data_IF_121653281093
#
_entry.id   IF_121653281093
#
_cell.length_a   1.000
_cell.length_b   1.000
_cell.length_c   1.000
_cell.angle_alpha   90.00
_cell.angle_beta   90.00
_cell.angle_gamma   90.00
#
_symmetry.space_group_name_H-M   'P 1'
#
loop_
_entity.id
_entity.type
_entity.pdbx_description
1 polymer ?
#
# COMPACT_ATOMS: atom_id res chain seq x y z
N UNK A 1 19.80 -21.86 6.05
CA UNK A 1 19.95 -20.91 4.74
C UNK A 1 18.28 -21.34 4.48
N UNK A 2 18.01 -19.82 3.78
CA UNK A 2 16.65 -19.64 3.57
C UNK A 2 16.88 -20.42 1.93
N UNK A 3 16.04 -21.07 1.42
CA UNK A 3 15.92 -21.39 0.19
C UNK A 3 15.44 -20.30 -0.96
N UNK A 4 15.84 -19.88 -1.98
CA UNK A 4 15.33 -18.79 -2.56
C UNK A 4 15.17 -19.51 -4.36
N UNK A 5 14.08 -19.61 -4.53
CA UNK A 5 13.71 -20.31 -5.74
C UNK A 5 13.31 -19.18 -6.57
N UNK A 6 13.91 -18.55 -7.57
CA UNK A 6 13.53 -17.10 -8.63
C UNK A 6 12.92 -18.09 -9.95
N UNK A 7 11.66 -17.34 -10.07
CA UNK A 7 11.23 -17.65 -11.08
C UNK A 7 11.33 -16.50 -12.19
N UNK A 8 12.16 -16.54 -12.59
CA UNK A 8 12.34 -14.59 -13.85
C UNK A 8 12.06 -15.29 -15.30
N UNK A 9 10.93 -14.32 -15.53
CA UNK A 9 10.77 -14.05 -17.40
C UNK A 9 11.04 -13.60 -18.08
N UNK A 10 11.75 -12.51 -17.13
CA UNK A 10 13.25 -11.52 -18.32
C UNK A 10 13.98 -12.14 -18.77
N UNK A 11 14.83 -11.68 -20.11
CA UNK A 11 15.67 -12.24 -20.65
C UNK A 11 17.03 -11.73 -20.36
N UNK A 12 18.04 -12.11 -21.13
CA UNK A 12 19.43 -11.12 -21.52
C UNK A 12 19.66 -10.57 -20.04
N UNK A 13 20.49 -9.40 -20.16
CA UNK A 13 21.28 -8.86 -19.10
C UNK A 13 20.51 -8.30 -18.00
N UNK A 14 18.97 -7.72 -18.10
CA UNK A 14 17.83 -7.39 -17.44
C UNK A 14 17.64 -8.37 -16.23
N UNK A 15 17.56 -10.18 -17.14
CA UNK A 15 17.46 -11.42 -15.78
C UNK A 15 18.62 -11.14 -14.90
N UNK A 16 19.77 -10.54 -15.12
CA UNK A 16 21.14 -10.68 -14.38
C UNK A 16 21.56 -9.78 -13.35
N UNK A 17 20.75 -8.70 -13.33
CA UNK A 17 20.28 -7.28 -12.64
C UNK A 17 19.27 -7.64 -11.63
N UNK A 18 18.12 -8.45 -12.40
CA UNK A 18 17.12 -8.56 -11.05
C UNK A 18 17.36 -9.48 -10.46
N UNK A 19 18.22 -10.65 -10.53
CA UNK A 19 18.53 -11.40 -9.84
C UNK A 19 19.42 -10.81 -9.20
N UNK A 20 20.48 -10.23 -9.40
CA UNK A 20 21.64 -9.51 -8.47
C UNK A 20 20.83 -8.89 -7.56
N UNK A 21 19.95 -8.11 -7.77
CA UNK A 21 19.19 -7.15 -6.98
C UNK A 21 18.33 -8.29 -5.53
N UNK A 22 17.67 -8.86 -5.83
CA UNK A 22 17.39 -10.02 -5.24
C UNK A 22 18.22 -11.02 -4.36
N UNK A 23 19.58 -11.48 -4.71
CA UNK A 23 20.30 -12.16 -3.87
C UNK A 23 20.94 -10.67 -3.05
N UNK A 24 21.32 -10.00 -3.11
CA UNK A 24 21.90 -8.94 -2.47
C UNK A 24 20.98 -8.62 -1.19
N UNK A 25 19.67 -8.12 -1.31
CA UNK A 25 19.10 -8.17 -0.56
C UNK A 25 18.30 -9.14 0.70
N UNK A 26 18.28 -10.42 -0.14
CA UNK A 26 18.57 -12.25 0.72
C UNK A 26 19.69 -11.59 1.38
N UNK A 27 20.83 -11.63 0.71
CA UNK A 27 22.16 -11.88 1.84
C UNK A 27 22.50 -11.07 3.13
N UNK A 28 21.91 -9.83 2.88
CA UNK A 28 21.86 -8.68 3.98
C UNK A 28 21.12 -8.83 4.75
N UNK A 29 19.80 -9.34 4.56
CA UNK A 29 18.52 -10.01 5.42
C UNK A 29 19.14 -11.20 5.96
N UNK A 30 19.75 -12.35 5.42
CA UNK A 30 20.23 -13.53 6.52
C UNK A 30 21.15 -13.30 7.24
N UNK A 31 22.15 -12.00 6.85
CA UNK A 31 22.77 -11.81 8.12
C UNK A 31 22.31 -10.69 9.24
N UNK A 32 20.83 -10.05 9.00
CA UNK A 32 20.81 -8.72 9.61
C UNK A 32 19.53 -9.28 10.55
N UNK A 33 18.35 -10.52 9.83
CA UNK A 33 17.44 -10.54 10.89
C UNK A 33 17.07 -12.39 10.51
N UNK A 34 16.22 -12.77 11.45
CA UNK A 34 15.87 -13.95 11.40
C UNK A 34 14.77 -14.53 10.71
N UNK A 35 15.05 -13.78 9.18
CA UNK A 35 15.05 -14.29 7.73
C UNK A 35 14.99 -16.05 7.76
N UNK A 36 15.56 -16.65 8.36
CA UNK A 36 16.24 -17.95 8.94
C UNK A 36 14.90 -18.78 9.37
N UNK A 37 14.00 -18.11 10.03
CA UNK A 37 12.46 -19.03 10.09
C UNK A 37 12.22 -19.26 8.69
N UNK A 38 12.13 -18.71 7.64
CA UNK A 38 11.67 -18.77 6.34
C UNK A 38 12.64 -19.44 6.05
N UNK A 39 11.97 -20.91 5.90
CA UNK A 39 12.32 -22.32 5.23
C UNK A 39 13.04 -21.91 3.54
N UNK A 40 12.13 -21.62 2.97
CA UNK A 40 11.79 -21.39 1.37
C UNK A 40 11.01 -20.32 1.22
N UNK A 41 11.62 -19.54 -0.09
CA UNK A 41 10.91 -18.79 -0.67
C UNK A 41 10.94 -18.78 -1.95
N UNK A 42 9.33 -18.34 -2.84
CA UNK A 42 9.04 -18.47 -4.26
C UNK A 42 9.46 -16.91 -4.79
N UNK A 43 10.17 -16.23 -5.68
CA UNK A 43 10.15 -15.27 -6.11
C UNK A 43 9.73 -15.21 -7.67
N UNK A 44 8.82 -14.50 -7.85
CA UNK A 44 8.00 -14.22 -9.32
C UNK A 44 8.65 -13.32 -10.16
N UNK A 45 9.20 -12.73 -10.79
CA UNK A 45 9.26 -11.65 -11.66
C UNK A 45 8.75 -11.68 -12.80
N UNK A 46 7.83 -11.00 -13.53
CA UNK A 46 6.93 -10.96 -14.09
C UNK A 46 6.28 -10.38 -15.55
N UNK A 47 6.31 -10.23 -16.44
CA UNK A 47 5.69 -9.74 -17.61
C UNK A 47 4.47 -9.86 -17.53
N UNK A 48 3.79 -10.94 -17.16
CA UNK A 48 2.61 -11.96 -17.20
C UNK A 48 1.93 -11.76 -15.58
N UNK A 49 1.82 -11.03 -14.77
CA UNK A 49 1.00 -11.02 -13.72
C UNK A 49 -0.09 -11.86 -13.60
N UNK A 50 -0.99 -11.95 -14.34
CA UNK A 50 -2.28 -12.64 -14.71
C UNK A 50 -1.63 -13.92 -14.46
N UNK A 51 -0.99 -14.19 -15.52
CA UNK A 51 -0.28 -16.05 -15.70
C UNK A 51 -0.06 -16.38 -14.50
N UNK A 52 0.96 -15.70 -14.09
CA UNK A 52 1.45 -16.09 -12.76
C UNK A 52 0.62 -16.50 -11.86
N UNK A 53 -0.46 -15.63 -11.35
CA UNK A 53 -0.93 -15.32 -10.48
C UNK A 53 -2.29 -16.71 -10.69
N UNK A 54 -2.41 -17.16 -11.21
CA UNK A 54 -3.42 -18.22 -11.68
C UNK A 54 -2.25 -19.67 -11.93
N UNK A 55 -1.34 -20.00 -11.95
CA UNK A 55 -0.16 -20.90 -11.82
C UNK A 55 0.04 -21.35 -9.85
N UNK A 56 -0.09 -19.10 -8.89
CA UNK A 56 0.29 -19.95 -7.69
C UNK A 56 -1.53 -20.03 -7.22
N UNK A 57 -2.29 -19.26 -7.72
CA UNK A 57 -3.71 -20.07 -7.46
C UNK A 57 -4.22 -21.53 -7.54
N UNK A 58 -3.76 -22.19 -9.10
CA UNK A 58 -4.05 -23.08 -9.81
C UNK A 58 -3.44 -24.59 -9.20
N UNK A 59 -1.68 -24.03 -8.75
CA UNK A 59 -1.07 -25.24 -8.39
C UNK A 59 -1.23 -26.37 -7.63
N UNK A 60 -2.66 -26.80 -7.36
CA UNK A 60 -2.68 -28.27 -7.00
C UNK A 60 -2.66 -27.82 -4.93
N UNK A 61 -2.79 -26.60 -4.29
CA UNK A 61 -3.03 -26.72 -3.01
C UNK A 61 -3.99 -25.46 -2.63
N UNK A 62 -5.47 -26.07 -3.10
CA UNK A 62 -6.35 -25.40 -2.61
C UNK A 62 -6.04 -24.57 -1.26
N UNK A 63 -5.92 -23.21 -2.03
CA UNK A 63 -5.89 -21.87 -0.97
C UNK A 63 -6.82 -21.71 -0.79
N UNK A 64 -7.61 -22.22 0.79
CA UNK A 64 -9.05 -21.61 1.01
C UNK A 64 -8.38 -20.03 1.73
N UNK A 65 -8.41 -19.52 0.75
CA UNK A 65 -8.20 -17.70 0.85
C UNK A 65 -9.84 -17.53 1.06
N UNK A 66 -10.22 -17.46 2.52
CA UNK A 66 -11.11 -17.13 3.23
C UNK A 66 -11.68 -15.69 2.47
N UNK A 67 -10.81 -15.20 1.94
CA UNK A 67 -10.91 -13.78 1.08
C UNK A 67 -10.61 -14.21 -0.53
N UNK A 68 -11.47 -14.62 -0.86
CA UNK A 68 -12.00 -15.18 -2.33
C UNK A 68 -12.58 -14.31 -3.24
N UNK A 69 -12.56 -13.30 -2.40
CA UNK A 69 -13.09 -11.40 -3.42
C UNK A 69 -11.73 -10.73 -3.84
N UNK A 70 -11.04 -10.62 -2.35
CA UNK A 70 -10.47 -9.42 -2.67
C UNK A 70 -8.99 -9.61 -3.32
N UNK A 71 -8.93 -10.93 -4.01
CA UNK A 71 -7.22 -11.27 -4.21
C UNK A 71 -7.80 -12.08 -5.59
N UNK A 72 -9.02 -12.38 -5.93
CA UNK A 72 -9.36 -12.31 -7.04
C UNK A 72 -9.95 -10.96 -8.24
N UNK A 73 -10.07 -10.49 -7.19
CA UNK A 73 -10.27 -9.18 -8.25
C UNK A 73 -9.22 -8.20 -8.32
N UNK A 74 -8.47 -8.28 -7.43
CA UNK A 74 -6.48 -7.65 -7.24
C UNK A 74 -5.81 -7.80 -8.35
N UNK A 75 -6.07 -8.81 -8.20
CA UNK A 75 -5.09 -10.15 -9.09
C UNK A 75 -5.35 -9.60 -10.70
N UNK A 76 -6.70 -9.72 -10.89
CA UNK A 76 -7.17 -9.47 -12.04
C UNK A 76 -6.95 -8.02 -12.91
N UNK A 77 -6.68 -7.48 -12.12
CA UNK A 77 -6.17 -5.33 -11.86
C UNK A 77 -4.90 -5.44 -13.32
N UNK A 78 -4.35 -6.42 -13.76
CA UNK A 78 -3.35 -5.86 -14.00
C UNK A 78 -1.83 -5.71 -13.84
N UNK A 79 -1.55 -4.91 -12.46
CA UNK A 79 -0.76 -4.18 -11.78
C UNK A 79 -0.09 -5.04 -10.26
N UNK A 80 0.22 -5.91 -10.02
CA UNK A 80 0.43 -6.29 -8.28
C UNK A 80 1.94 -6.61 -8.09
N UNK A 81 2.67 -5.45 -7.77
CA UNK A 81 3.70 -6.57 -6.46
C UNK A 81 2.98 -6.46 -5.27
N UNK A 82 3.52 -8.02 -5.15
CA UNK A 82 2.49 -8.60 -4.39
C UNK A 82 3.76 -9.42 -3.24
N UNK A 83 3.49 -9.82 -1.82
CA UNK A 83 3.61 -10.76 -1.10
C UNK A 83 2.04 -11.83 -0.52
N UNK A 84 2.71 -12.98 -0.39
CA UNK A 84 1.88 -14.03 0.21
C UNK A 84 2.40 -14.99 1.00
N UNK A 85 1.40 -15.50 2.05
CA UNK A 85 2.04 -16.44 2.81
C UNK A 85 0.54 -17.09 3.18
N UNK A 86 0.87 -18.47 3.27
CA UNK A 86 -0.14 -19.14 4.27
C UNK A 86 0.57 -20.36 5.38
N UNK A 87 -0.02 -20.41 6.35
CA UNK A 87 0.81 -21.28 7.32
C UNK A 87 1.22 -22.53 6.71
N UNK A 88 2.32 -22.91 7.05
CA UNK A 88 2.55 -24.82 6.17
C UNK A 88 2.85 -24.41 4.76
N UNK A 89 2.76 -23.59 4.19
CA UNK A 89 3.09 -23.02 2.35
C UNK A 89 4.33 -22.66 2.39
N UNK A 90 5.32 -22.48 1.21
CA UNK A 90 6.45 -21.38 0.95
C UNK A 90 5.43 -19.95 0.57
N UNK A 91 6.02 -19.13 1.55
CA UNK A 91 5.85 -17.42 1.00
C UNK A 91 6.44 -17.62 -0.66
N UNK A 92 5.56 -16.21 -1.57
CA UNK A 92 5.49 -16.22 -1.95
C UNK A 92 5.66 -14.34 -2.45
N UNK A 93 6.55 -14.32 -3.24
CA UNK A 93 6.71 -12.60 -3.73
C UNK A 93 6.23 -12.93 -5.03
N UNK A 94 5.40 -11.67 -6.08
CA UNK A 94 5.82 -11.54 -7.06
C UNK A 94 5.97 -10.23 -7.22
N UNK A 95 6.77 -9.57 -8.09
CA UNK A 95 6.83 -8.40 -8.56
C UNK A 95 6.75 -8.26 -10.38
N UNK A 96 6.39 -7.36 -10.61
CA UNK A 96 5.59 -7.08 -11.84
C UNK A 96 6.50 -6.67 -12.86
N UNK A 97 7.20 -7.12 -13.87
CA UNK A 97 8.64 -6.69 -14.46
C UNK A 97 7.93 -5.63 -15.35
N UNK A 98 6.39 -5.34 -15.72
CA UNK A 98 5.98 -3.97 -16.93
C UNK A 98 6.19 -2.91 -15.78
N UNK A 99 7.06 -2.57 -14.38
CA UNK A 99 7.17 -1.37 -13.55
C UNK A 99 8.57 -0.85 -14.44
N UNK A 100 8.39 0.30 -14.65
CA UNK A 100 9.74 1.76 -15.05
C UNK A 100 10.46 0.81 -14.67
N UNK A 101 10.90 0.67 -13.17
CA UNK A 101 12.33 0.51 -12.36
C UNK A 101 12.87 -0.68 -13.02
N UNK A 102 11.89 -1.72 -13.73
CA UNK A 102 12.72 -3.43 -14.45
C UNK A 102 13.63 -3.02 -15.97
N UNK A 103 12.05 -1.63 -16.54
CA UNK A 103 12.51 -1.15 -18.38
C UNK A 103 13.94 -0.71 -17.96
N UNK A 104 13.96 0.58 -16.79
CA UNK A 104 15.23 1.14 -16.70
C UNK A 104 16.56 0.21 -15.89
N UNK A 105 16.24 -0.28 -15.60
CA UNK A 105 17.36 -1.65 -14.93
C UNK A 105 17.80 -0.66 -13.69
N UNK A 106 16.92 -0.40 -13.12
CA UNK A 106 17.35 0.73 -11.77
C UNK A 106 17.14 -0.42 -10.68
N UNK A 107 18.78 -0.69 -10.44
CA UNK A 107 18.93 -1.58 -9.46
C UNK A 107 18.65 -1.74 -7.93
N UNK A 108 18.84 -0.07 -7.42
CA UNK A 108 18.00 0.03 -6.21
C UNK A 108 16.89 0.12 -6.35
N UNK A 109 16.18 0.85 -7.07
CA UNK A 109 14.91 0.46 -6.89
C UNK A 109 13.87 -0.94 -6.93
N UNK A 110 14.87 -1.56 -7.49
CA UNK A 110 14.34 -3.33 -7.63
C UNK A 110 14.37 -4.02 -6.20
N UNK A 111 16.02 -3.68 -6.07
CA UNK A 111 16.16 -4.06 -4.17
C UNK A 111 15.72 -3.48 -3.16
N UNK A 112 15.14 -2.20 -3.56
CA UNK A 112 14.05 -1.37 -2.46
C UNK A 112 12.44 -1.54 -2.40
N UNK A 113 12.00 -2.48 -3.63
CA UNK A 113 10.87 -2.84 -4.01
C UNK A 113 11.11 -4.47 -3.06
N UNK A 114 11.80 -4.92 -3.57
CA UNK A 114 12.29 -6.50 -3.07
C UNK A 114 12.01 -6.35 -1.68
N UNK A 115 12.75 -5.45 -0.78
CA UNK A 115 13.11 -5.63 0.58
C UNK A 115 12.05 -4.86 1.10
N UNK A 116 10.80 -4.15 0.56
CA UNK A 116 9.80 -4.06 0.79
C UNK A 116 8.61 -5.16 0.75
N UNK A 117 8.58 -6.12 -0.22
CA UNK A 117 7.74 -7.25 -0.27
C UNK A 117 8.48 -8.22 0.65
N UNK A 118 8.95 -8.45 1.08
CA UNK A 118 10.26 -9.56 2.08
C UNK A 118 10.07 -8.52 3.52
N UNK A 119 9.59 -7.74 4.03
CA UNK A 119 9.30 -6.86 5.04
C UNK A 119 8.14 -7.25 5.31
N UNK A 120 6.81 -7.13 4.47
CA UNK A 120 5.54 -7.55 4.72
C UNK A 120 5.47 -9.11 4.95
N UNK A 121 6.32 -10.02 4.62
CA UNK A 121 5.81 -11.16 5.17
C UNK A 121 6.80 -11.71 6.05
N UNK A 122 7.44 -10.80 6.60
CA UNK A 122 8.28 -10.52 8.03
C UNK A 122 7.16 -10.23 8.85
N UNK A 123 6.62 -9.00 8.48
CA UNK A 123 5.54 -8.47 9.43
C UNK A 123 4.22 -9.66 9.69
N UNK A 124 3.51 -10.22 7.88
CA UNK A 124 2.63 -11.04 8.67
C UNK A 124 2.97 -12.18 9.47
N UNK A 125 4.46 -13.02 9.28
CA UNK A 125 5.00 -13.83 10.57
C UNK A 125 4.74 -12.97 11.80
N UNK A 126 4.62 -12.02 12.11
CA UNK A 126 4.59 -11.23 13.67
C UNK A 126 3.20 -11.02 13.82
N UNK A 127 2.72 -11.32 13.15
CA UNK A 127 0.85 -11.21 13.34
C UNK A 127 0.22 -9.72 13.09
N UNK A 128 0.78 -9.17 12.57
CA UNK A 128 0.56 -8.08 12.06
C UNK A 128 -0.58 -7.11 10.88
N UNK A 129 -0.39 -8.70 10.23
CA UNK A 129 -1.81 -8.35 9.14
C UNK A 129 -3.32 -8.84 9.99
N UNK A 130 -2.83 -9.58 11.15
CA UNK A 130 -3.74 -10.00 12.12
C UNK A 130 -4.60 -8.71 12.98
N UNK A 131 -3.53 -8.06 13.22
CA UNK A 131 -3.78 -6.84 14.32
C UNK A 131 -4.36 -5.92 13.46
N UNK A 132 -4.08 -5.46 12.47
CA UNK A 132 -4.75 -4.57 11.42
C UNK A 132 -5.88 -4.70 11.43
N UNK A 133 -6.38 -5.91 10.99
CA UNK A 133 -7.54 -6.52 10.46
C UNK A 133 -8.71 -6.03 11.94
N UNK A 134 -8.29 -6.46 12.92
CA UNK A 134 -8.92 -6.59 13.88
C UNK A 134 -9.10 -5.01 14.25
N UNK A 135 -7.90 -4.39 14.43
CA UNK A 135 -8.08 -2.52 14.65
C UNK A 135 -9.09 -2.04 13.53
N UNK A 136 -9.52 -2.32 12.56
CA UNK A 136 -9.82 -2.35 11.46
C UNK A 136 -11.85 -2.10 11.68
N UNK A 137 -12.01 -3.93 12.42
CA UNK A 137 -13.37 -4.22 12.62
C UNK A 137 -13.49 -3.63 14.41
N UNK A 138 -12.36 -3.07 14.90
CA UNK A 138 -12.90 -2.17 16.08
C UNK A 138 -12.75 -0.95 16.02
N UNK A 139 -12.60 -0.23 14.56
CA UNK A 139 -13.34 0.90 13.84
C UNK A 139 -14.42 1.55 13.33
N UNK A 140 -15.09 0.13 13.24
CA UNK A 140 -16.07 -0.14 12.50
C UNK A 140 -17.35 0.47 13.26
N UNK A 141 -17.51 0.59 14.49
CA UNK A 141 -18.50 1.45 15.36
C UNK A 141 -18.45 3.04 14.61
N UNK A 142 -17.24 3.45 14.45
CA UNK A 142 -17.29 4.86 14.22
C UNK A 142 -17.90 4.64 12.99
N UNK A 143 -18.29 3.96 12.02
CA UNK A 143 -18.65 4.16 10.44
C UNK A 143 -20.31 3.84 10.68
N UNK A 144 -20.75 3.06 11.61
CA UNK A 144 -21.72 3.14 11.89
C UNK A 144 -22.59 4.42 13.10
N UNK A 145 -21.75 4.89 13.44
CA UNK A 145 -21.89 6.24 13.79
C UNK A 145 -22.55 7.66 13.09
N UNK A 146 -21.68 7.97 12.10
CA UNK A 146 -21.20 8.62 11.14
C UNK A 146 -22.66 8.21 10.09
N UNK A 147 -22.44 7.28 10.05
CA UNK A 147 -23.55 6.41 9.22
C UNK A 147 -25.26 7.45 9.92
N UNK A 148 -25.33 7.06 10.92
CA UNK A 148 -26.65 7.09 11.75
C UNK A 148 -27.24 8.35 11.60
N UNK A 149 -26.17 9.48 11.88
CA UNK A 149 -25.58 11.10 11.67
C UNK A 149 -26.12 11.62 10.44
N UNK A 150 -25.75 10.73 9.37
CA UNK A 150 -25.68 11.69 7.51
C UNK A 150 -27.27 11.92 7.29
N UNK A 151 -27.34 12.80 6.74
CA UNK A 151 -28.73 13.19 5.96
C UNK A 151 -28.23 12.70 4.69
N UNK A 152 -29.17 11.64 3.92
CA UNK A 152 -28.75 10.88 2.77
C UNK A 152 -28.83 12.17 1.61
N UNK A 153 -28.31 12.65 1.16
CA UNK A 153 -28.12 13.23 -0.28
C UNK A 153 -27.97 12.17 -1.27
N UNK A 154 -27.85 12.46 -2.80
CA UNK A 154 -27.39 11.77 -3.36
C UNK A 154 -26.40 12.50 -4.67
N UNK A 155 -24.69 12.15 -4.12
CA UNK A 155 -25.06 10.62 -4.16
C UNK A 155 -24.15 9.84 -3.13
N UNK A 156 -24.25 10.49 -2.16
CA UNK A 156 -23.85 10.06 -1.01
C UNK A 156 -24.92 9.27 -0.34
N UNK A 157 -26.21 8.32 -0.88
CA UNK A 157 -26.65 7.44 0.48
C UNK A 157 -25.99 6.60 1.09
N UNK A 158 -26.59 6.20 2.18
CA UNK A 158 -26.50 5.27 3.40
C UNK A 158 -25.42 4.69 3.02
N UNK A 159 -25.72 3.70 1.64
CA UNK A 159 -25.52 2.60 1.29
C UNK A 159 -24.06 2.43 0.48
N UNK A 160 -23.94 3.70 -0.13
CA UNK A 160 -22.96 3.73 -1.27
C UNK A 160 -21.53 4.71 0.10
N UNK A 161 -22.02 5.50 1.24
CA UNK A 161 -21.16 6.25 1.89
C UNK A 161 -20.85 5.18 2.91
N UNK A 162 -21.42 3.71 3.30
CA UNK A 162 -20.25 2.54 4.05
C UNK A 162 -19.69 1.67 3.03
N UNK A 163 -20.12 2.06 1.49
CA UNK A 163 -18.72 1.68 1.06
C UNK A 163 -17.83 1.93 1.06
N UNK A 164 -17.92 3.83 0.75
CA UNK A 164 -16.66 4.81 0.47
C UNK A 164 -15.93 4.22 2.00
N UNK A 165 -16.89 3.97 3.04
CA UNK A 165 -15.52 4.04 4.80
C UNK A 165 -14.82 2.46 4.94
N UNK A 166 -15.67 1.87 4.04
CA UNK A 166 -15.01 0.39 3.77
C UNK A 166 -13.90 0.73 3.37
N UNK A 167 -13.89 1.43 1.86
CA UNK A 167 -12.90 1.38 0.88
C UNK A 167 -11.35 2.40 1.53
N UNK A 168 -12.13 3.73 2.14
CA UNK A 168 -11.22 4.40 2.96
C UNK A 168 -10.63 3.91 4.33
N UNK A 169 -11.17 2.63 5.32
CA UNK A 169 -10.62 1.76 5.88
C UNK A 169 -9.47 1.18 5.65
N UNK A 170 -10.03 -0.25 4.85
CA UNK A 170 -9.00 -0.94 3.87
C UNK A 170 -8.32 -0.31 3.42
N UNK A 171 -7.98 0.57 3.08
CA UNK A 171 -6.65 1.55 1.92
C UNK A 171 -5.63 2.17 3.22
N UNK A 172 -6.30 2.53 3.86
CA UNK A 172 -5.88 3.07 5.10
C UNK A 172 -4.54 2.09 6.00
N UNK A 173 -5.54 0.62 6.20
CA UNK A 173 -4.91 -0.38 6.33
C UNK A 173 -3.61 -0.77 5.53
N UNK A 174 -3.50 -0.93 4.51
CA UNK A 174 -2.91 -0.90 3.57
C UNK A 174 -1.50 0.07 3.72
N UNK A 175 -1.70 0.70 4.16
CA UNK A 175 -0.75 2.34 4.12
C UNK A 175 0.17 1.87 5.37
N UNK A 176 -0.78 1.63 6.53
CA UNK A 176 -0.28 1.36 8.01
C UNK A 176 0.87 0.16 7.54
N UNK A 177 0.73 -0.82 7.10
CA UNK A 177 1.35 -1.78 6.46
C UNK A 177 2.71 -1.38 5.81
N UNK A 178 2.32 -0.74 5.27
CA UNK A 178 3.83 0.05 4.21
C UNK A 178 4.41 0.51 4.90
N UNK A 179 4.33 1.35 6.08
CA UNK A 179 4.44 2.32 6.85
C UNK A 179 5.75 1.28 7.81
N UNK A 180 5.00 0.04 8.46
CA UNK A 180 5.52 -0.89 9.04
C UNK A 180 6.68 -1.36 8.36
N UNK A 181 6.37 -1.93 7.13
CA UNK A 181 7.65 -2.33 6.64
C UNK A 181 8.05 -1.36 6.10
N UNK A 182 8.21 -0.42 5.38
CA UNK A 182 9.67 0.46 5.64
C UNK A 182 10.17 0.63 6.30
N UNK A 183 9.54 0.90 8.07
CA UNK A 183 10.26 1.81 9.06
C UNK A 183 11.35 0.12 9.04
N UNK A 184 10.89 -0.92 8.82
CA UNK A 184 11.55 -2.02 8.64
C UNK A 184 13.10 -2.00 7.95
N UNK A 185 12.54 -2.09 6.62
CA UNK A 185 13.30 -1.39 4.99
C UNK A 185 14.49 -0.69 5.79
N UNK A 186 14.15 0.71 6.55
CA UNK A 186 15.29 1.62 6.74
C UNK A 186 16.14 1.07 7.93
N UNK A 187 15.22 0.31 8.85
CA UNK A 187 16.59 0.18 10.13
C UNK A 187 17.33 -0.68 9.40
N UNK A 188 17.07 -2.07 8.24
CA UNK A 188 17.83 -2.28 7.71
C UNK A 188 19.03 -1.76 6.51
N UNK A 189 18.95 -0.56 6.50
CA UNK A 189 19.76 -0.07 6.24
C UNK A 189 19.49 0.27 4.40
N UNK A 190 18.08 0.29 3.90
CA UNK A 190 17.78 0.06 2.66
C UNK A 190 17.06 1.45 2.27
N UNK A 191 17.35 2.57 2.78
CA UNK A 191 17.29 3.60 3.22
C UNK A 191 16.92 4.34 1.46
N UNK A 192 18.11 3.97 0.82
CA UNK A 192 18.48 4.76 -0.61
C UNK A 192 18.04 3.87 -1.74
N UNK A 193 18.06 2.43 -1.35
CA UNK A 193 17.48 1.67 -2.13
C UNK A 193 15.46 2.13 -2.13
N UNK A 194 14.85 2.24 -1.32
CA UNK A 194 13.55 2.40 -1.00
C UNK A 194 13.71 3.83 -1.71
N UNK A 195 14.24 4.96 -1.06
CA UNK A 195 14.30 6.14 -1.73
C UNK A 195 14.45 6.00 -3.43
N UNK A 196 15.02 5.38 -4.17
CA UNK A 196 14.91 5.29 -5.61
C UNK A 196 13.62 4.57 -5.81
N UNK A 197 13.53 3.59 -4.73
CA UNK A 197 11.90 3.04 -5.75
C UNK A 197 10.84 4.28 -5.64
N UNK A 198 10.69 4.65 -4.50
CA UNK A 198 9.64 5.78 -4.56
C UNK A 198 9.20 7.54 -5.32
N UNK A 199 11.24 7.23 -5.65
CA UNK A 199 11.13 8.38 -6.51
C UNK A 199 10.28 8.34 -7.75
N UNK A 200 10.54 7.02 -8.75
CA UNK A 200 10.00 6.08 -9.66
C UNK A 200 8.65 6.06 -9.56
N UNK A 201 8.06 5.63 -8.44
CA UNK A 201 6.78 6.13 -8.01
C UNK A 201 6.02 7.29 -8.45
N UNK A 202 6.72 8.48 -7.65
CA UNK A 202 6.31 9.70 -7.45
C UNK A 202 6.92 10.56 -9.33
N UNK A 203 7.47 10.07 -9.86
CA UNK A 203 7.66 10.71 -11.10
C UNK A 203 6.88 10.42 -12.60
N UNK A 204 6.07 9.24 -11.98
CA UNK A 204 5.36 8.88 -12.69
C UNK A 204 3.96 9.05 -12.08
N UNK A 205 3.59 9.35 -11.01
CA UNK A 205 2.44 10.03 -10.19
C UNK A 205 2.02 11.70 -11.03
N UNK A 206 3.15 12.52 -11.70
CA UNK A 206 2.89 13.86 -12.04
C UNK A 206 1.88 14.03 -12.23
N UNK A 207 0.92 13.14 -13.09
CA UNK A 207 -0.19 13.49 -13.33
C UNK A 207 -1.81 13.49 -12.98
N UNK A 208 -1.50 12.72 -11.86
CA UNK A 208 -2.83 13.33 -10.96
C UNK A 208 -3.79 14.60 -10.67
N UNK A 209 -4.69 15.13 -10.94
CA UNK A 209 -5.38 16.24 -11.12
C UNK A 209 -6.50 16.29 -10.48
N UNK A 210 -7.01 16.89 -9.31
CA UNK A 210 -8.07 17.03 -9.10
C UNK A 210 -8.54 18.85 -8.58
N UNK A 211 -9.91 19.03 -9.33
CA UNK A 211 -10.08 20.44 -8.96
C UNK A 211 -11.85 20.09 -8.21
N UNK A 212 -11.92 21.31 -7.73
CA UNK A 212 -12.94 21.04 -6.73
C UNK A 212 -14.20 21.40 -7.74
N UNK A 213 -14.30 21.93 -8.57
CA UNK A 213 -15.28 22.15 -9.88
C UNK A 213 -15.80 20.89 -10.59
N UNK A 214 -14.48 19.99 -10.83
CA UNK A 214 -14.17 18.76 -11.23
C UNK A 214 -14.82 17.92 -10.41
N UNK A 215 -14.67 17.42 -9.51
CA UNK A 215 -15.28 16.57 -8.35
C UNK A 215 -16.92 17.03 -8.26
N UNK A 216 -16.92 18.31 -7.87
CA UNK A 216 -18.17 18.46 -8.14
C UNK A 216 -19.10 18.43 -9.34
N UNK A 217 -18.82 18.64 -10.47
CA UNK A 217 -19.11 18.34 -11.67
C UNK A 217 -19.68 16.85 -12.28
N UNK A 218 -18.26 15.83 -11.51
CA UNK A 218 -18.33 14.29 -11.96
C UNK A 218 -19.39 13.65 -10.47
N UNK A 219 -19.60 14.13 -9.41
CA UNK A 219 -20.73 13.88 -7.97
C UNK A 219 -22.02 14.22 -8.78
N UNK A 220 -22.34 15.29 -9.56
CA UNK A 220 -23.85 15.67 -10.25
C UNK A 220 -23.87 14.76 -11.35
N UNK A 221 -23.36 14.14 -11.22
CA UNK A 221 -23.23 12.61 -12.33
C UNK A 221 -23.18 11.79 -11.94
N UNK A 222 -23.82 11.61 -10.87
CA UNK A 222 -23.44 10.53 -9.76
C UNK A 222 -22.38 9.59 -9.57
N UNK A 223 -20.64 9.90 -10.08
CA UNK A 223 -19.44 9.56 -9.99
C UNK A 223 -19.23 9.87 -8.07
N UNK A 224 -19.55 8.96 -7.28
CA UNK A 224 -19.22 9.42 -6.31
C UNK A 224 -17.69 8.97 -5.70
N UNK A 225 -17.31 7.78 -6.24
CA UNK A 225 -15.75 7.49 -6.49
C UNK A 225 -14.44 8.52 -6.47
N UNK A 226 -14.79 9.42 -7.36
CA UNK A 226 -14.58 10.47 -7.59
C UNK A 226 -13.59 11.51 -6.30
N UNK A 227 -14.50 11.43 -5.30
CA UNK A 227 -14.26 11.80 -3.35
C UNK A 227 -12.98 10.47 -3.26
N UNK A 228 -13.47 9.74 -3.05
CA UNK A 228 -12.68 8.69 -2.62
C UNK A 228 -11.45 9.07 -2.87
N UNK A 229 -11.21 8.92 -4.69
CA UNK A 229 -9.84 8.91 -5.01
C UNK A 229 -9.10 9.71 -4.62
N UNK A 230 -9.97 10.56 -5.05
CA UNK A 230 -8.78 12.22 -4.65
C UNK A 230 -8.60 11.98 -3.12
N UNK A 231 -8.92 11.79 -2.11
CA UNK A 231 -8.80 11.61 -0.50
C UNK A 231 -7.34 10.39 -0.63
N UNK A 232 -7.51 9.54 -1.33
CA UNK A 232 -6.64 8.37 -0.79
C UNK A 232 -5.74 8.68 -1.87
N UNK A 233 -5.56 9.46 -3.16
CA UNK A 233 -4.45 9.74 -3.62
C UNK A 233 -3.57 10.54 -3.00
N UNK A 234 -3.90 11.62 -2.31
CA UNK A 234 -3.73 12.57 -1.38
C UNK A 234 -2.69 11.45 -0.53
N UNK A 235 -3.46 10.88 0.53
CA UNK A 235 -2.73 10.41 1.53
C UNK A 235 -1.50 8.95 0.74
N UNK A 236 -1.94 8.53 0.10
CA UNK A 236 -1.07 7.70 -0.90
C UNK A 236 0.03 7.99 -0.97
N UNK A 237 0.00 9.12 -1.83
CA UNK A 237 0.98 9.71 -2.50
C UNK A 237 2.38 10.32 -1.21
N UNK A 238 1.69 11.30 -0.85
CA UNK A 238 2.28 11.80 0.79
C UNK A 238 2.76 10.60 1.88
N UNK A 239 2.06 9.04 1.68
CA UNK A 239 2.95 8.17 2.59
C UNK A 239 4.32 8.10 2.03
N UNK A 240 4.84 8.07 0.86
CA UNK A 240 5.99 7.89 0.39
C UNK A 240 7.16 8.46 0.82
N UNK A 241 7.07 9.89 1.59
CA UNK A 241 8.19 10.42 2.51
C UNK A 241 8.10 9.98 3.83
N UNK A 242 6.55 9.67 4.58
CA UNK A 242 6.22 9.59 5.80
C UNK A 242 7.36 9.11 6.73
N UNK A 243 8.11 7.56 6.25
CA UNK A 243 8.97 6.87 6.96
C UNK A 243 10.47 7.38 6.94
N UNK A 244 10.42 8.42 5.87
CA UNK A 244 12.04 9.13 5.72
C UNK A 244 11.94 10.06 6.63
N UNK A 245 10.97 10.37 7.32
CA UNK A 245 10.85 11.53 8.00
C UNK A 245 10.59 11.24 9.79
N UNK A 246 9.83 10.27 10.46
CA UNK A 246 10.34 9.59 10.89
C UNK A 246 11.20 9.01 11.40
N UNK A 247 12.73 8.58 10.60
CA UNK A 247 14.20 8.19 10.71
C UNK A 247 14.85 9.54 10.77
N UNK A 248 14.56 10.83 10.38
CA UNK A 248 15.33 12.26 10.38
C UNK A 248 16.09 12.22 8.98
N UNK A 249 15.57 11.34 8.08
CA UNK A 249 16.25 11.40 6.58
C UNK A 249 16.12 12.12 5.59
N UNK A 250 16.96 13.01 5.49
CA UNK A 250 16.82 14.32 4.72
C UNK A 250 16.19 14.22 3.47
N UNK A 251 16.09 12.77 2.77
CA UNK A 251 15.51 12.69 1.46
C UNK A 251 13.93 12.67 1.49
N UNK A 252 13.19 12.64 2.49
CA UNK A 252 11.98 12.84 2.84
C UNK A 252 11.65 14.21 2.41
N UNK A 253 12.11 15.03 2.48
CA UNK A 253 12.37 16.90 1.67
C UNK A 253 12.34 17.15 0.55
N UNK A 254 12.89 15.67 -0.64
CA UNK A 254 12.85 15.39 -1.76
C UNK A 254 11.77 14.72 -2.24
N UNK A 255 11.28 13.63 -1.54
CA UNK A 255 10.41 13.40 -1.79
C UNK A 255 9.15 13.66 -1.38
N UNK A 256 8.96 14.40 -0.56
CA UNK A 256 7.83 15.44 -0.24
C UNK A 256 7.92 16.54 -1.56
N UNK A 257 8.64 17.10 -2.02
CA UNK A 257 8.39 18.18 -2.81
C UNK A 257 8.50 17.55 -4.37
N UNK A 258 7.97 16.21 -4.69
CA UNK A 258 8.14 15.45 -5.40
C UNK A 258 6.57 15.04 -5.68
N UNK A 259 6.07 15.07 -4.25
CA UNK A 259 4.36 15.08 -4.59
C UNK A 259 3.80 16.68 -5.24
N UNK A 260 3.82 16.52 -6.44
CA UNK A 260 3.31 17.49 -6.90
C UNK A 260 1.36 17.36 -7.78
N UNK A 261 0.51 16.98 -6.48
CA UNK A 261 -0.57 17.13 -6.81
C UNK A 261 -1.12 18.06 -6.74
N UNK A 262 -2.31 18.51 -7.67
CA UNK A 262 -3.39 19.40 -7.40
C UNK A 262 -4.81 18.74 -6.97
N UNK A 263 -4.78 19.42 -6.28
CA UNK A 263 -5.75 18.74 -5.36
C UNK A 263 -6.75 20.07 -3.97
N UNK A 264 -8.11 20.11 -3.88
CA UNK A 264 -8.73 21.05 -3.41
C UNK A 264 -8.31 21.12 -2.06
N UNK A 265 -8.57 22.50 -1.48
CA UNK A 265 -7.62 22.79 -0.18
C UNK A 265 -8.83 22.09 0.78
N UNK A 266 -9.72 21.63 0.47
CA UNK A 266 -10.47 21.14 1.82
C UNK A 266 -10.24 19.23 1.95
N UNK A 267 -9.72 18.83 1.28
CA UNK A 267 -8.86 17.62 0.52
C UNK A 267 -7.26 17.64 1.48
N UNK A 268 -6.23 18.20 0.83
CA UNK A 268 -5.70 18.64 1.67
C UNK A 268 -5.96 19.25 3.12
N UNK A 269 -6.76 20.10 3.70
CA UNK A 269 -6.94 20.30 5.21
C UNK A 269 -7.58 19.05 6.00
N UNK A 270 -8.20 17.85 5.77
CA UNK A 270 -8.76 16.87 5.67
C UNK A 270 -8.05 15.75 6.41
N UNK A 271 -6.92 15.63 5.12
CA UNK A 271 -6.35 14.78 4.89
C UNK A 271 -4.55 14.78 5.60
N UNK A 272 -3.96 16.13 5.98
CA UNK A 272 -3.26 16.29 6.62
C UNK A 272 -2.55 16.20 7.79
N UNK A 273 -3.89 15.98 8.34
CA UNK A 273 -3.84 15.15 10.48
C UNK A 273 -4.03 13.59 10.25
N UNK A 274 -4.40 13.26 9.15
CA UNK A 274 -3.99 11.53 8.73
C UNK A 274 -2.30 11.51 8.72
N UNK A 275 -1.86 12.39 7.50
CA UNK A 275 -0.18 11.84 7.19
C UNK A 275 0.58 12.38 8.84
N UNK A 276 0.19 13.88 9.21
CA UNK A 276 0.42 13.44 10.31
C UNK A 276 0.57 12.79 11.38
N UNK A 277 -0.55 12.36 11.86
CA UNK A 277 -0.37 11.34 12.98
C UNK A 277 -0.14 9.60 12.26
N UNK A 278 -0.02 9.66 10.85
CA UNK A 278 0.86 8.10 10.64
C UNK A 278 2.18 8.49 10.84
N UNK A 279 2.92 9.40 11.47
CA UNK A 279 4.46 9.72 11.54
C UNK A 279 4.19 9.39 13.08
N UNK A 280 3.54 8.72 13.73
CA UNK A 280 3.30 8.52 14.83
C UNK A 280 3.75 7.01 15.09
N UNK A 281 3.44 6.23 14.05
CA UNK A 281 3.18 4.65 13.77
C UNK A 281 4.60 3.98 14.33
N UNK A 282 5.34 3.67 15.64
CA UNK A 282 6.28 3.02 15.82
C UNK A 282 6.01 1.83 16.21
N UNK A 283 5.13 1.28 15.89
CA UNK A 283 4.95 0.01 15.80
C UNK A 283 3.56 -0.87 15.85
N UNK A 284 3.86 -2.16 14.77
CA UNK A 284 2.77 -2.79 14.13
C UNK A 284 1.97 -3.43 15.51
N UNK A 285 1.95 -3.30 17.07
CA UNK A 285 1.74 -3.83 18.15
C UNK A 285 1.11 -2.60 18.79
N UNK A 286 1.36 -1.54 18.31
CA UNK A 286 0.63 -0.27 18.85
C UNK A 286 -0.62 -0.08 18.67
N UNK A 287 -1.63 -0.63 19.45
CA UNK A 287 -3.41 -1.26 18.44
C UNK A 287 -3.85 0.24 18.89
N UNK A 288 -3.44 0.99 20.41
CA UNK A 288 -4.04 2.06 20.33
C UNK A 288 -4.29 3.44 19.13
N UNK A 289 -2.95 3.31 18.55
CA UNK A 289 -2.17 4.04 17.86
C UNK A 289 -2.87 4.00 16.49
N UNK A 290 -2.56 2.24 16.03
CA UNK A 290 -3.48 1.92 15.33
C UNK A 290 -4.94 2.44 14.95
N UNK A 291 -5.58 1.94 15.71
CA UNK A 291 -7.32 2.31 16.13
C UNK A 291 -7.61 4.06 15.55
N UNK A 292 -6.37 4.61 16.45
CA UNK A 292 -6.74 5.91 16.22
C UNK A 292 -6.65 6.91 15.04
N UNK A 293 -5.76 6.54 14.14
CA UNK A 293 -5.09 6.56 13.12
C UNK A 293 -6.40 6.20 11.92
N UNK A 294 -6.96 4.98 12.42
CA UNK A 294 -8.44 4.35 11.13
C UNK A 294 -9.47 5.34 11.61
N UNK A 295 -9.49 5.52 12.69
CA UNK A 295 -10.90 6.36 13.07
C UNK A 295 -10.90 8.01 12.65
N UNK A 296 -9.15 8.56 12.79
CA UNK A 296 -9.01 9.72 12.31
C UNK A 296 -9.10 9.93 10.69
N UNK A 297 -8.63 8.82 9.80
CA UNK A 297 -9.04 9.16 8.75
C UNK A 297 -10.25 8.60 7.99
N UNK A 298 -11.18 7.79 8.88
CA UNK A 298 -12.55 7.86 8.67
C UNK A 298 -13.30 9.41 8.90
N UNK A 299 -13.02 10.03 9.99
CA UNK A 299 -13.79 10.89 10.21
C UNK A 299 -13.35 12.24 9.37
N UNK A 300 -11.93 12.66 9.26
CA UNK A 300 -11.71 13.41 8.08
C UNK A 300 -11.83 12.93 6.81
N UNK A 301 -12.35 11.95 6.22
CA UNK A 301 -13.35 11.29 4.59
C UNK A 301 -14.40 12.30 5.10
N UNK A 302 -15.40 11.57 6.10
CA UNK A 302 -16.46 12.32 6.22
C UNK A 302 -16.50 14.00 6.22
N UNK A 303 -15.60 14.86 7.14
CA UNK A 303 -15.98 16.14 6.97
C UNK A 303 -15.40 16.12 5.22
N UNK A 304 -14.56 15.90 4.92
CA UNK A 304 -14.69 16.06 3.30
C UNK A 304 -16.19 16.05 2.67
N UNK A 305 -17.01 14.59 3.01
CA UNK A 305 -18.28 13.81 2.22
C UNK A 305 -19.14 15.66 2.41
N UNK A 306 -19.33 16.19 3.87
CA UNK A 306 -20.10 16.63 4.46
C UNK A 306 -19.94 18.14 3.42
N UNK A 307 -18.74 18.61 3.08
CA UNK A 307 -18.27 19.85 2.85
C UNK A 307 -19.01 19.65 0.90
N UNK A 308 -18.70 18.44 0.36
CA UNK A 308 -19.09 18.27 -0.95
C UNK A 308 -20.98 18.05 -0.74
N UNK A 309 -21.02 17.78 0.53
CA UNK A 309 -22.96 17.73 0.46
C UNK A 309 -23.31 18.84 0.38
N UNK A 310 -22.60 19.84 1.02
CA UNK A 310 -23.29 20.94 1.01
C UNK A 310 -23.13 22.17 -0.30
N UNK A 311 -22.32 21.68 -1.33
CA UNK A 311 -22.01 22.49 -2.66
C UNK A 311 -22.54 22.07 -3.66
N UNK A 312 -23.07 20.62 -3.25
CA UNK A 312 -24.41 20.05 -4.34
C UNK A 312 -26.00 20.41 -3.92
#
# INVERSE_FOLDING_TARGET
>A
MLQVIKHIDIKGKQKGIVSIAISNVIREFEERAHVKSLKKLDVYVTTNPIAVCKIILNSGKRLKVKRHGEMREWVCGNKPNFSYWEKGKSPIIMLNANEEIFRTNNIQAISGLFAHELMHLLNKQDGIEDILNEEMENAADRIFYLLDRHKPKKPFTIERLLVSFTRVGSTMTLLIKDILANSRVMAFGFDNQLYENYKVVLENANKIFYTENGILNDLKKDKKHVLDDAFLAYIGLNMTWVTFKMFQNKRYLELKNMVNMKIPDVIRKNGKPVIEDMMNLRSGKDRKTIRKLLILAINNYYKTVEYFCKKL
#
